data_IF_667458413407
#
_entry.id   IF_667458413407
#
_cell.length_a   1.000
_cell.length_b   1.000
_cell.length_c   1.000
_cell.angle_alpha   90.00
_cell.angle_beta   90.00
_cell.angle_gamma   90.00
#
_symmetry.space_group_name_H-M   'P 1'
#
loop_
_entity.id
_entity.type
_entity.pdbx_description
1 polymer ?
#
# COMPACT_ATOMS: atom_id res chain seq x y z
N UNK A 1 38.67 3.88 50.37
CA UNK A 1 37.44 3.38 50.90
C UNK A 1 36.56 4.16 50.99
N UNK A 2 35.48 3.87 49.90
CA UNK A 2 34.01 4.71 50.05
C UNK A 2 33.06 3.61 50.32
N UNK A 3 32.34 3.67 51.19
CA UNK A 3 31.35 2.70 51.77
C UNK A 3 30.11 3.35 51.68
N UNK A 4 28.64 2.83 51.40
CA UNK A 4 27.56 3.10 51.98
C UNK A 4 26.87 3.28 50.86
N UNK A 5 25.86 2.55 50.34
CA UNK A 5 24.88 1.80 51.02
C UNK A 5 23.82 1.41 50.25
N UNK A 6 23.17 0.26 50.11
CA UNK A 6 21.76 -0.58 49.76
C UNK A 6 20.83 -0.46 50.33
N UNK A 7 19.68 0.60 50.00
CA UNK A 7 18.19 0.56 50.91
C UNK A 7 17.28 -0.65 49.85
N UNK A 8 17.34 -1.65 51.09
CA UNK A 8 16.27 -2.43 50.35
C UNK A 8 15.15 -2.44 50.93
N UNK A 9 14.01 -1.77 50.14
CA UNK A 9 12.43 -1.40 50.37
C UNK A 9 11.74 -2.77 50.49
N UNK A 10 11.45 -2.93 52.33
CA UNK A 10 10.73 -3.79 51.69
C UNK A 10 9.15 -3.66 51.98
N UNK A 11 8.45 -4.08 50.73
CA UNK A 11 7.25 -4.03 50.43
C UNK A 11 6.14 -5.11 51.77
N UNK A 12 5.43 -4.49 52.39
CA UNK A 12 4.40 -5.61 53.10
C UNK A 12 3.12 -6.38 52.31
N UNK A 13 3.57 -7.74 52.25
CA UNK A 13 2.55 -8.38 51.66
C UNK A 13 0.94 -8.75 52.41
N UNK A 14 0.09 -7.72 51.58
CA UNK A 14 -1.68 -7.81 51.83
C UNK A 14 -2.50 -8.84 51.36
N UNK A 15 -2.24 -9.43 51.51
CA UNK A 15 -3.27 -11.12 50.95
C UNK A 15 -4.85 -10.82 51.74
N UNK A 16 -5.53 -10.09 50.29
CA UNK A 16 -7.19 -10.09 50.56
C UNK A 16 -7.63 -10.97 49.97
N UNK A 17 -8.47 -11.95 50.61
CA UNK A 17 -8.91 -13.12 50.24
C UNK A 17 -10.37 -12.98 49.60
N UNK A 18 -10.92 -12.59 48.61
CA UNK A 18 -12.37 -12.58 47.57
C UNK A 18 -12.86 -14.08 47.78
N UNK A 19 -14.48 -13.93 48.32
CA UNK A 19 -14.87 -15.40 47.82
C UNK A 19 -15.13 -15.44 46.38
N UNK A 20 -15.33 -16.63 46.00
CA UNK A 20 -14.96 -17.29 44.86
C UNK A 20 -16.86 -17.39 44.29
N UNK A 21 -17.38 -16.40 43.15
CA UNK A 21 -18.55 -16.47 43.00
C UNK A 21 -18.22 -17.52 41.75
N UNK A 22 -19.52 -18.54 41.36
CA UNK A 22 -19.26 -19.43 40.18
C UNK A 22 -19.55 -18.65 38.88
N UNK A 23 -18.67 -19.53 38.08
CA UNK A 23 -18.95 -18.91 36.37
C UNK A 23 -20.10 -19.12 35.91
N UNK A 24 -20.89 -17.85 35.59
CA UNK A 24 -21.66 -17.95 34.97
C UNK A 24 -21.53 -18.28 33.32
N UNK A 25 -22.31 -19.50 32.67
CA UNK A 25 -22.38 -19.98 31.40
C UNK A 25 -22.37 -18.74 30.84
N UNK A 26 -21.55 -18.65 29.90
CA UNK A 26 -21.51 -17.66 28.73
C UNK A 26 -22.68 -18.54 27.56
N UNK A 27 -24.25 -17.51 27.83
CA UNK A 27 -24.78 -17.74 26.67
C UNK A 27 -24.31 -18.09 25.16
N UNK A 28 -24.93 -19.12 24.74
CA UNK A 28 -24.66 -19.28 23.29
C UNK A 28 -24.80 -18.11 22.63
N UNK A 29 -24.04 -17.10 22.03
CA UNK A 29 -23.64 -15.58 20.60
C UNK A 29 -23.81 -16.83 19.23
N UNK A 30 -24.68 -16.88 18.77
CA UNK A 30 -25.03 -17.72 17.35
C UNK A 30 -23.84 -16.70 16.76
N UNK A 31 -22.75 -17.18 16.20
CA UNK A 31 -22.06 -16.59 15.70
C UNK A 31 -22.52 -16.68 13.80
N UNK A 32 -23.37 -15.41 13.82
CA UNK A 32 -23.22 -14.92 12.37
C UNK A 32 -21.76 -15.14 11.54
N UNK A 33 -21.57 -15.86 10.91
CA UNK A 33 -20.35 -16.46 10.11
C UNK A 33 -20.95 -15.96 8.91
N UNK A 34 -20.35 -14.45 8.56
CA UNK A 34 -20.51 -13.99 7.42
C UNK A 34 -19.40 -14.09 6.75
N UNK A 35 -19.33 -15.31 5.71
CA UNK A 35 -18.17 -15.09 4.89
C UNK A 35 -18.21 -14.14 4.31
N UNK A 36 -17.46 -13.21 4.41
CA UNK A 36 -16.66 -12.05 4.04
C UNK A 36 -16.39 -12.57 1.95
N UNK A 37 -16.88 -12.80 1.22
CA UNK A 37 -16.17 -13.30 -0.10
C UNK A 37 -14.80 -12.96 -0.26
N UNK A 38 -13.72 -13.63 0.16
CA UNK A 38 -12.48 -13.23 -0.44
C UNK A 38 -12.39 -12.86 -2.01
N UNK A 39 -12.09 -11.25 -2.25
CA UNK A 39 -11.79 -10.65 -3.34
C UNK A 39 -11.36 -12.25 -4.08
N UNK A 40 -11.90 -12.19 -5.16
CA UNK A 40 -11.49 -13.19 -6.44
C UNK A 40 -10.02 -12.06 -7.25
N UNK A 41 -8.93 -12.98 -7.23
CA UNK A 41 -7.68 -12.30 -6.83
C UNK A 41 -7.51 -12.27 -8.33
N UNK A 42 -8.45 -11.16 -9.15
CA UNK A 42 -7.81 -10.77 -10.84
C UNK A 42 -6.25 -11.11 -10.13
N UNK A 43 -6.04 -11.66 -11.11
CA UNK A 43 -4.53 -11.48 -11.41
C UNK A 43 -4.13 -10.43 -12.11
N UNK A 44 -3.14 -9.79 -11.48
CA UNK A 44 -2.78 -8.54 -11.69
C UNK A 44 -1.94 -8.43 -12.67
N UNK A 45 -1.86 -7.74 -14.17
CA UNK A 45 -0.66 -7.86 -15.46
C UNK A 45 0.40 -8.73 -15.20
N UNK A 46 1.10 -9.85 -15.98
CA UNK A 46 2.03 -10.55 -16.15
C UNK A 46 3.60 -9.33 -16.08
N UNK A 47 4.26 -9.57 -14.53
CA UNK A 47 5.37 -8.52 -14.51
C UNK A 47 6.28 -8.47 -15.42
N UNK A 48 7.31 -7.68 -16.02
CA UNK A 48 8.48 -7.88 -16.79
C UNK A 48 9.22 -7.26 -15.95
N UNK A 49 10.91 -7.82 -15.53
CA UNK A 49 12.07 -7.72 -15.37
C UNK A 49 12.63 -5.92 -15.58
N UNK A 50 12.31 -5.22 -14.41
CA UNK A 50 13.38 -3.99 -14.84
C UNK A 50 11.99 -3.18 -15.38
N UNK A 51 10.59 -3.47 -15.56
CA UNK A 51 9.62 -2.72 -15.69
C UNK A 51 8.56 -2.64 -14.95
N UNK A 52 7.81 -1.23 -15.12
CA UNK A 52 6.50 -1.14 -14.53
C UNK A 52 5.65 -1.30 -15.37
N UNK A 53 4.52 -1.67 -15.32
CA UNK A 53 3.52 -1.81 -16.66
C UNK A 53 2.33 -1.30 -15.39
N UNK A 54 1.59 -0.51 -16.25
CA UNK A 54 0.48 -0.22 -15.84
C UNK A 54 -1.39 -0.06 -16.99
N UNK A 55 -1.97 -0.61 -16.39
CA UNK A 55 -3.37 -1.06 -17.44
C UNK A 55 -4.65 -0.10 -16.54
N UNK A 56 -4.85 0.43 -17.88
CA UNK A 56 -5.63 1.32 -17.52
C UNK A 56 -7.21 0.58 -17.59
N UNK A 57 -8.43 0.06 -17.06
CA UNK A 57 -9.06 -0.71 -17.46
C UNK A 57 -10.61 0.04 -17.01
N UNK A 58 -10.05 1.66 -16.92
CA UNK A 58 -11.84 1.98 -16.68
C UNK A 58 -12.19 1.89 -18.13
N UNK A 59 -13.01 2.33 -18.19
CA UNK A 59 -14.25 2.74 -19.63
C UNK A 59 -13.69 4.27 -20.22
N UNK A 60 -13.17 5.29 -19.64
CA UNK A 60 -12.26 5.85 -19.89
C UNK A 60 -10.67 6.23 -19.77
N UNK A 61 -10.65 7.14 -20.92
CA UNK A 61 -8.60 7.54 -20.49
C UNK A 61 -7.93 8.37 -19.19
N UNK A 62 -6.86 8.25 -19.16
CA UNK A 62 -6.68 8.78 -17.84
C UNK A 62 -5.52 9.53 -18.71
N UNK A 63 -4.62 10.82 -18.10
CA UNK A 63 -3.72 11.68 -17.98
C UNK A 63 -2.63 10.85 -16.70
N UNK A 64 -1.62 10.87 -17.64
CA UNK A 64 -0.46 10.45 -16.41
C UNK A 64 0.86 11.80 -16.46
N UNK A 65 1.08 12.35 -15.52
CA UNK A 65 2.75 12.72 -15.04
C UNK A 65 3.58 12.00 -14.60
N UNK A 66 4.86 11.62 -15.19
CA UNK A 66 5.88 11.24 -14.59
C UNK A 66 6.85 11.49 -14.03
N UNK A 67 7.06 11.51 -13.22
CA UNK A 67 8.54 12.39 -12.35
C UNK A 67 9.50 11.69 -11.81
N UNK A 68 10.59 11.74 -12.56
CA UNK A 68 11.82 10.76 -12.18
C UNK A 68 12.85 11.39 -11.57
N UNK A 69 13.10 11.36 -10.10
CA UNK A 69 14.48 12.21 -9.63
C UNK A 69 15.94 12.04 -10.60
N UNK A 70 16.15 11.19 -11.34
CA UNK A 70 17.53 10.94 -11.84
C UNK A 70 17.33 11.75 -13.42
N UNK A 71 16.24 12.32 -13.79
CA UNK A 71 15.91 12.88 -14.98
C UNK A 71 16.12 11.98 -16.40
N UNK A 72 15.97 10.91 -16.42
CA UNK A 72 15.90 10.24 -17.64
C UNK A 72 14.31 9.85 -18.00
N UNK A 73 13.62 10.59 -17.97
CA UNK A 73 12.23 9.59 -18.04
C UNK A 73 10.99 10.47 -17.71
N UNK A 74 11.28 11.75 -17.28
CA UNK A 74 9.80 12.77 -16.92
C UNK A 74 9.26 12.74 -18.14
N UNK A 75 7.74 12.88 -17.80
CA UNK A 75 6.88 12.30 -19.34
C UNK A 75 5.15 12.72 -19.25
N UNK A 76 4.77 13.41 -19.90
CA UNK A 76 3.12 13.31 -19.59
C UNK A 76 2.44 12.86 -21.01
N UNK A 77 1.40 12.26 -20.77
CA UNK A 77 0.49 11.54 -21.93
C UNK A 77 -1.16 11.28 -21.28
N UNK A 78 -1.62 10.00 -21.88
CA UNK A 78 -2.93 9.94 -22.32
C UNK A 78 -2.70 8.15 -22.28
N UNK A 79 -3.25 7.23 -21.47
CA UNK A 79 -3.77 6.35 -21.88
C UNK A 79 -4.86 5.67 -21.87
N UNK A 80 -5.46 5.39 -23.16
CA UNK A 80 -6.63 5.23 -23.24
C UNK A 80 -7.47 4.52 -22.42
N UNK A 81 -8.93 4.01 -22.33
CA UNK A 81 -9.86 3.55 -21.83
C UNK A 81 -8.96 2.00 -22.30
N UNK A 82 -8.94 0.64 -21.65
CA UNK A 82 -8.20 -0.60 -22.00
C UNK A 82 -7.06 -0.53 -22.23
N UNK A 83 -6.03 0.43 -21.89
CA UNK A 83 -4.68 0.58 -22.64
C UNK A 83 -4.02 0.16 -21.78
N UNK A 84 -2.69 -0.37 -21.98
CA UNK A 84 -1.04 -0.68 -21.38
C UNK A 84 -0.25 -0.10 -21.44
N UNK A 85 0.11 1.06 -20.41
CA UNK A 85 1.73 1.40 -20.27
C UNK A 85 2.72 0.65 -20.14
N UNK A 86 3.66 1.44 -20.31
CA UNK A 86 4.87 0.39 -19.50
C UNK A 86 6.07 1.20 -19.24
N UNK A 87 6.83 1.58 -18.39
CA UNK A 87 8.18 2.07 -17.97
C UNK A 87 9.47 1.21 -17.66
N UNK A 88 10.54 2.00 -17.76
CA UNK A 88 11.45 1.38 -17.23
C UNK A 88 11.87 1.64 -15.32
N UNK A 89 11.99 0.67 -14.87
CA UNK A 89 12.02 0.72 -12.91
C UNK A 89 13.78 1.22 -13.18
N UNK A 90 14.17 2.25 -12.63
CA UNK A 90 15.86 2.89 -12.37
C UNK A 90 15.97 2.69 -10.57
N UNK A 91 17.35 2.30 -10.68
CA UNK A 91 17.89 2.61 -9.27
C UNK A 91 18.23 4.48 -9.49
N UNK A 92 18.01 5.02 -8.67
CA UNK A 92 17.76 6.64 -8.59
C UNK A 92 18.51 6.92 -7.35
N UNK A 93 19.25 7.61 -6.64
CA UNK A 93 19.74 7.76 -5.09
C UNK A 93 19.04 9.35 -4.69
N UNK A 94 18.38 9.79 -6.36
CA UNK A 94 17.50 10.81 -5.99
C UNK A 94 15.87 10.88 -5.35
N UNK A 95 15.46 9.12 -5.21
CA UNK A 95 14.54 8.65 -4.61
C UNK A 95 13.66 8.02 -5.87
N UNK A 96 12.21 7.15 -5.75
CA UNK A 96 11.44 6.59 -6.27
C UNK A 96 10.91 7.59 -7.18
N UNK A 97 10.21 6.76 -8.71
CA UNK A 97 9.62 7.59 -9.69
C UNK A 97 8.17 7.65 -9.57
N UNK A 98 7.64 8.39 -9.48
CA UNK A 98 6.21 8.77 -9.02
C UNK A 98 5.56 9.34 -10.51
N UNK A 99 4.88 8.14 -10.74
CA UNK A 99 3.64 7.85 -11.49
C UNK A 99 2.52 9.03 -11.54
N UNK A 100 2.14 9.29 -11.43
CA UNK A 100 0.78 10.35 -11.07
C UNK A 100 -0.36 10.55 -12.61
N UNK A 101 -1.45 9.44 -11.76
CA UNK A 101 -2.62 9.70 -12.70
C UNK A 101 -3.82 10.71 -12.10
N UNK A 102 -4.26 10.90 -13.22
CA UNK A 102 -5.57 11.77 -12.91
C UNK A 102 -6.91 11.39 -13.97
N UNK A 103 -7.60 12.28 -13.32
CA UNK A 103 -8.58 11.03 -14.31
C UNK A 103 -9.40 12.35 -15.30
N UNK A 104 -9.80 12.45 -16.77
CA UNK A 104 -9.97 12.91 -17.71
C UNK A 104 -10.68 14.11 -17.23
N UNK A 105 -9.64 15.21 -17.58
CA UNK A 105 -10.07 16.67 -17.20
C UNK A 105 -10.31 16.95 -15.45
N UNK A 106 -9.58 16.08 -15.02
CA UNK A 106 -8.93 16.00 -13.52
C UNK A 106 -7.44 16.66 -13.16
N UNK A 107 -7.39 17.54 -12.02
CA UNK A 107 -6.94 18.41 -11.69
C UNK A 107 -5.92 17.45 -10.34
N UNK A 108 -6.31 16.83 -9.62
CA UNK A 108 -5.95 15.70 -8.56
C UNK A 108 -5.46 14.37 -8.84
N UNK A 109 -4.10 14.32 -8.18
CA UNK A 109 -3.12 13.11 -9.14
C UNK A 109 -4.14 12.24 -7.56
N UNK A 110 -3.63 10.38 -8.35
CA UNK A 110 -3.33 9.58 -7.02
C UNK A 110 -2.04 9.34 -7.86
N UNK A 111 -1.34 8.63 -6.32
CA UNK A 111 0.31 8.66 -7.27
C UNK A 111 0.76 6.88 -6.78
N UNK A 112 1.37 6.44 -7.67
CA UNK A 112 1.89 5.17 -7.63
C UNK A 112 3.35 5.15 -8.10
N UNK A 113 4.10 5.07 -6.92
CA UNK A 113 5.84 4.85 -6.41
C UNK A 113 6.46 3.96 -6.68
N UNK A 114 7.36 4.14 -7.31
CA UNK A 114 8.17 2.70 -7.55
C UNK A 114 9.69 2.96 -8.02
N UNK A 115 10.60 2.10 -7.17
CA UNK A 115 12.25 2.38 -7.26
C UNK A 115 13.09 1.42 -7.39
N UNK A 116 14.06 1.31 -7.87
CA UNK A 116 14.89 0.24 -7.00
C UNK A 116 15.97 1.00 -6.15
N UNK A 117 16.23 0.38 -4.75
CA UNK A 117 17.10 1.19 -3.69
C UNK A 117 17.44 -0.55 -3.20
N UNK A 118 18.87 -0.63 -2.53
CA UNK A 118 19.52 -1.60 -1.72
C UNK A 118 19.39 -3.21 -2.71
N UNK A 119 19.19 -3.14 -4.01
CA UNK A 119 18.75 -4.62 -5.08
C UNK A 119 17.57 -4.98 -4.42
N UNK A 120 16.20 -4.36 -3.96
CA UNK A 120 14.88 -4.56 -4.14
C UNK A 120 14.20 -3.49 -4.68
N UNK A 121 13.04 -3.80 -5.62
CA UNK A 121 12.30 -2.73 -6.08
C UNK A 121 11.19 -2.27 -4.71
N UNK A 122 10.76 -1.03 -4.71
CA UNK A 122 10.14 -0.74 -3.80
C UNK A 122 8.74 0.12 -4.48
N UNK A 123 7.89 -0.39 -3.78
CA UNK A 123 6.89 0.70 -4.37
C UNK A 123 5.54 0.74 -3.59
N UNK A 124 4.60 2.10 -3.40
CA UNK A 124 3.51 2.23 -2.75
C UNK A 124 2.51 2.97 -3.67
N UNK A 125 1.81 3.20 -2.81
CA UNK A 125 0.63 4.27 -3.69
C UNK A 125 -0.12 5.12 -2.76
N UNK A 126 -0.38 5.72 -3.22
CA UNK A 126 -0.91 7.59 -2.15
C UNK A 126 -2.22 8.09 -2.94
N UNK A 127 -3.14 8.66 -2.39
CA UNK A 127 -4.29 8.43 -2.87
C UNK A 127 -4.35 10.72 -1.74
N UNK A 128 -3.34 10.79 -1.25
CA UNK A 128 -2.99 12.13 -0.43
C UNK A 128 -3.89 12.92 -1.27
N UNK A 129 -3.02 13.82 -2.40
CA UNK A 129 -3.76 14.51 -3.21
C UNK A 129 -5.11 14.47 -3.90
N UNK A 130 -5.50 13.29 -4.11
CA UNK A 130 -6.65 13.15 -4.54
C UNK A 130 -7.87 13.44 -3.65
N UNK A 131 -7.52 12.69 -2.84
CA UNK A 131 -8.55 12.72 -1.89
C UNK A 131 -8.70 14.39 -0.70
N UNK A 132 -7.07 14.97 -1.02
CA UNK A 132 -7.08 15.73 0.16
C UNK A 132 -7.46 15.69 1.02
N UNK A 133 -7.48 15.09 2.38
CA UNK A 133 -7.83 15.26 3.68
C UNK A 133 -9.39 14.93 3.39
N UNK A 134 -9.87 14.52 2.80
CA UNK A 134 -11.42 13.81 2.64
C UNK A 134 -11.19 12.32 2.53
N UNK A 135 -12.35 11.42 2.69
CA UNK A 135 -13.26 10.45 1.95
C UNK A 135 -13.31 9.81 1.00
N UNK A 136 -13.73 11.28 -0.12
CA UNK A 136 -13.66 11.50 -1.22
C UNK A 136 -13.02 10.85 -1.88
N UNK A 137 -13.25 9.56 -3.34
CA UNK A 137 -12.49 8.75 -4.06
C UNK A 137 -13.08 9.68 -5.50
N UNK A 138 -13.97 10.09 -5.73
CA UNK A 138 -14.48 10.59 -7.09
C UNK A 138 -13.63 11.31 -8.26
N UNK A 139 -12.52 12.18 -7.49
CA UNK A 139 -11.44 12.83 -7.87
C UNK A 139 -10.47 12.03 -8.59
N UNK A 140 -10.39 10.89 -8.01
CA UNK A 140 -9.14 10.03 -8.16
C UNK A 140 -9.70 9.29 -9.49
N UNK A 141 -8.18 9.01 -10.18
CA UNK A 141 -8.29 8.13 -11.67
C UNK A 141 -9.32 7.14 -11.71
N UNK A 142 -8.96 6.30 -10.56
CA UNK A 142 -10.06 5.13 -10.53
C UNK A 142 -10.27 4.85 -9.01
N UNK A 143 -11.91 4.21 -9.47
CA UNK A 143 -11.84 4.20 -7.58
C UNK A 143 -11.86 2.72 -7.05
N UNK A 144 -11.05 1.61 -8.22
CA UNK A 144 -10.76 0.58 -8.10
C UNK A 144 -9.21 0.53 -7.76
N UNK A 145 -7.94 -0.10 -7.60
CA UNK A 145 -6.98 -0.16 -7.94
C UNK A 145 -5.90 -1.92 -7.43
N UNK A 146 -5.26 -1.99 -7.89
CA UNK A 146 -4.07 -2.87 -7.36
C UNK A 146 -3.12 -2.33 -7.85
N UNK A 147 -1.93 -3.10 -7.13
CA UNK A 147 -0.30 -3.03 -7.27
C UNK A 147 -0.27 -3.95 -6.72
N UNK A 148 1.20 -4.83 -7.66
CA UNK A 148 2.26 -5.60 -6.98
C UNK A 148 3.39 -6.20 -7.79
N UNK A 149 4.24 -7.43 -7.20
CA UNK A 149 5.61 -7.57 -7.98
C UNK A 149 5.01 -8.70 -8.45
N UNK A 150 6.15 -9.77 -8.40
CA UNK A 150 5.85 -11.45 -8.33
C UNK A 150 5.23 -11.58 -7.02
N UNK A 151 4.58 -13.40 -7.28
CA UNK A 151 4.12 -14.09 -6.89
C UNK A 151 3.93 -13.91 -4.75
N UNK A 152 5.62 -13.83 -4.74
CA UNK A 152 5.75 -13.96 -3.53
C UNK A 152 6.19 -12.57 -3.19
N UNK A 153 5.93 -11.27 -3.59
CA UNK A 153 5.91 -10.27 -2.92
C UNK A 153 4.78 -9.31 -2.82
N UNK A 154 4.71 -8.58 -1.93
CA UNK A 154 3.07 -7.74 -1.71
C UNK A 154 2.57 -6.97 -2.41
N UNK A 155 1.22 -7.11 -2.25
CA UNK A 155 0.13 -6.95 -3.35
C UNK A 155 -0.92 -6.28 -2.42
N UNK A 156 -1.53 -4.93 -2.58
CA UNK A 156 -2.08 -4.14 -2.39
C UNK A 156 -3.28 -3.65 -3.04
N UNK A 157 -4.04 -3.90 -2.58
CA UNK A 157 -5.63 -3.49 -3.65
C UNK A 157 -6.80 -3.15 -3.12
N UNK A 158 -7.78 -2.21 -3.21
CA UNK A 158 -8.86 -1.93 -2.96
C UNK A 158 -9.82 -1.71 -4.26
N UNK A 159 -11.12 -2.55 -3.79
CA UNK A 159 -12.52 -1.70 -4.35
C UNK A 159 -12.78 -0.62 -4.49
N UNK A 160 -12.65 0.23 -3.58
CA UNK A 160 -12.62 1.48 -3.71
C UNK A 160 -13.45 2.45 -2.59
N UNK A 161 -13.34 3.49 -2.05
CA UNK A 161 -13.47 4.16 -1.03
C UNK A 161 -12.60 4.15 0.52
N UNK A 162 -13.00 4.45 1.39
CA UNK A 162 -12.11 4.16 2.88
C UNK A 162 -11.51 2.83 2.82
N UNK A 163 -11.90 2.17 2.33
CA UNK A 163 -11.14 1.33 2.73
C UNK A 163 -9.60 0.74 1.40
N UNK A 164 -9.59 1.63 0.83
CA UNK A 164 -8.27 1.96 0.41
C UNK A 164 -7.36 2.98 1.01
N UNK A 165 -7.67 3.44 1.76
CA UNK A 165 -6.82 3.82 3.22
C UNK A 165 -6.09 3.31 3.90
N UNK A 166 -6.20 1.55 3.76
CA UNK A 166 -5.55 0.21 4.23
C UNK A 166 -4.59 0.37 4.02
N UNK A 167 -4.30 0.42 2.28
CA UNK A 167 -4.02 0.16 1.45
C UNK A 167 -2.88 0.63 0.64
N UNK A 168 -3.35 1.75 0.73
CA UNK A 168 -2.68 3.20 -0.04
C UNK A 168 -2.32 4.39 1.31
N UNK A 169 -1.73 5.19 0.83
CA UNK A 169 -1.74 6.63 1.75
C UNK A 169 -3.08 7.41 1.58
N UNK A 170 -3.22 7.75 2.63
CA UNK A 170 -4.49 8.58 2.47
C UNK A 170 -4.25 10.39 3.44
N UNK A 171 -3.00 10.02 4.06
CA UNK A 171 -2.95 11.24 5.20
C UNK A 171 -1.37 11.46 4.85
N UNK A 172 -0.69 12.91 4.85
CA UNK A 172 0.58 12.82 4.43
C UNK A 172 1.40 12.24 5.79
N UNK A 173 0.86 12.12 6.86
CA UNK A 173 1.78 12.07 7.95
C UNK A 173 1.69 10.78 8.59
N UNK A 174 1.37 9.45 7.92
CA UNK A 174 1.13 8.18 7.71
C UNK A 174 0.80 7.82 8.93
N UNK A 175 -0.27 8.53 9.67
CA UNK A 175 -0.97 8.08 11.26
C UNK A 175 -1.78 7.15 10.84
N UNK A 176 -2.73 7.04 9.58
CA UNK A 176 -4.00 6.12 9.74
C UNK A 176 -3.75 4.49 9.58
N UNK A 177 -2.71 4.04 9.31
CA UNK A 177 -2.24 2.73 9.10
C UNK A 177 -1.28 2.26 9.86
N UNK A 178 -1.50 0.94 10.78
CA UNK A 178 -1.06 -0.16 11.89
C UNK A 178 0.40 0.06 11.31
N UNK A 179 0.51 -0.50 9.78
CA UNK A 179 1.60 -1.07 8.79
C UNK A 179 1.62 -0.26 7.60
N UNK A 180 2.86 0.51 7.27
CA UNK A 180 2.74 1.43 5.91
C UNK A 180 2.45 0.42 4.64
N UNK A 181 1.75 0.83 3.74
CA UNK A 181 1.54 0.21 2.57
C UNK A 181 2.74 0.44 1.34
N UNK A 182 3.49 -0.18 2.40
CA UNK A 182 5.01 -0.33 1.33
C UNK A 182 5.63 -1.67 1.14
N UNK A 183 5.22 -1.99 -0.31
CA UNK A 183 6.10 -3.01 -0.69
C UNK A 183 7.14 -3.24 -1.16
N UNK A 184 8.34 -4.26 -0.70
CA UNK A 184 9.56 -4.46 -1.12
C UNK A 184 9.52 -5.92 -1.72
N UNK A 185 10.31 -6.20 -2.73
CA UNK A 185 10.62 -7.62 -3.72
C UNK A 185 11.99 -7.52 -4.22
N UNK A 186 12.96 -8.68 -3.72
CA UNK A 186 14.29 -8.81 -4.22
C UNK A 186 14.36 -9.89 -3.34
N UNK A 187 15.98 -9.89 -3.11
CA UNK A 187 16.75 -11.17 -2.66
C UNK A 187 16.22 -11.80 -1.10
N UNK A 188 15.34 -11.55 -0.55
CA UNK A 188 14.22 -11.96 0.78
C UNK A 188 13.53 -12.84 -0.23
N UNK A 189 13.05 -12.46 -1.12
CA UNK A 189 12.01 -12.87 -2.15
C UNK A 189 12.68 -14.38 -3.31
N UNK A 190 13.79 -14.30 -3.25
CA UNK A 190 14.66 -14.54 -4.27
C UNK A 190 14.72 -14.55 -5.70
N UNK A 191 14.48 -12.93 -5.52
CA UNK A 191 14.47 -12.10 -6.67
C UNK A 191 15.52 -11.40 -6.57
N UNK A 192 15.90 -10.90 -7.69
CA UNK A 192 17.49 -9.57 -7.91
C UNK A 192 16.18 -8.42 -8.78
N UNK A 193 16.28 -7.33 -8.03
CA UNK A 193 15.36 -5.98 -8.66
C UNK A 193 15.60 -6.60 -10.19
N UNK A 194 16.79 -6.84 -10.91
CA UNK A 194 16.27 -6.52 -12.65
C UNK A 194 15.69 -7.55 -12.85
N UNK A 195 15.03 -8.88 -12.28
CA UNK A 195 14.39 -9.81 -12.46
C UNK A 195 12.92 -10.18 -12.44
N UNK A 196 12.43 -8.62 -11.74
CA UNK A 196 10.96 -8.33 -11.12
C UNK A 196 10.44 -7.09 -11.82
N UNK A 197 9.30 -7.20 -11.80
CA UNK A 197 8.57 -5.83 -12.38
C UNK A 197 7.30 -5.41 -11.28
N UNK A 198 6.97 -3.96 -11.56
CA UNK A 198 5.66 -3.71 -11.15
C UNK A 198 5.10 -3.99 -11.94
N UNK A 199 3.34 -4.45 -11.61
CA UNK A 199 2.77 -4.24 -12.25
C UNK A 199 1.15 -3.02 -11.05
N UNK A 200 0.31 -2.52 -12.22
CA UNK A 200 -0.26 -1.32 -11.76
C UNK A 200 -1.86 -2.13 -12.41
N UNK A 201 -2.88 -1.86 -11.73
CA UNK A 201 -3.80 -1.58 -12.25
C UNK A 201 -4.85 -0.96 -11.90
N UNK A 202 -5.79 0.13 -12.69
CA UNK A 202 -6.74 1.09 -11.67
C UNK A 202 -8.22 0.71 -12.47
N UNK A 203 -9.25 0.57 -12.38
CA UNK A 203 -10.78 0.36 -12.35
C UNK A 203 -10.99 -1.16 -12.73
N UNK A 204 -9.88 -2.46 -11.86
CA UNK A 204 -9.92 -3.47 -11.96
C UNK A 204 -9.61 -4.19 -10.63
N UNK A 205 -10.58 -4.72 -9.67
CA UNK A 205 -10.56 -5.36 -8.42
C UNK A 205 -11.15 -6.43 -8.64
#
# INVERSE_FOLDING_TARGET
>A
MVQTSFITLLLPALALAAPWAAPNAPASSAAYSTAVAQPTSTSLPSTTGGKVTFKNNCDYDVTYEQLCPCGSSDGSGTISAGATWSDSISDCSGGNTALKLFKDGGSKPMQFEYGIQSGNIWYDMSFIDCVSGSDDFSQCAGSAWSMGAADSCPTYSCSGGSECCIQGYCDPTASVASEQPVGACGANQGFSASSVGVSIEICGA
#
